data_IF_826517972477
#
_entry.id   IF_826517972477
#
_cell.length_a   1.000
_cell.length_b   1.000
_cell.length_c   1.000
_cell.angle_alpha   90.00
_cell.angle_beta   90.00
_cell.angle_gamma   90.00
#
_symmetry.space_group_name_H-M   'P 1'
#
loop_
_entity.id
_entity.type
_entity.pdbx_description
1 polymer ?
#
# COMPACT_ATOMS: atom_id res chain seq x y z
N UNK A 1 -12.71 -13.62 18.16
CA UNK A 1 -11.21 -13.53 17.37
C UNK A 1 -11.79 -14.61 16.38
N UNK A 2 -11.75 -16.04 16.03
CA UNK A 2 -12.14 -16.99 15.02
C UNK A 2 -12.95 -16.29 13.63
N UNK A 3 -14.03 -15.87 13.94
CA UNK A 3 -14.56 -15.23 13.10
C UNK A 3 -14.03 -13.89 12.06
N UNK A 4 -13.26 -12.73 12.67
CA UNK A 4 -12.20 -11.72 11.98
C UNK A 4 -11.09 -12.62 11.51
N UNK A 5 -10.58 -13.89 11.69
CA UNK A 5 -9.34 -14.82 10.87
C UNK A 5 -10.28 -15.47 9.52
N UNK A 6 -11.10 -15.92 10.10
CA UNK A 6 -12.06 -16.01 8.85
C UNK A 6 -12.67 -15.11 7.49
N UNK A 7 -13.27 -14.37 8.22
CA UNK A 7 -13.54 -13.22 7.27
C UNK A 7 -12.38 -12.42 6.48
N UNK A 8 -11.02 -12.57 7.14
CA UNK A 8 -9.95 -11.66 6.39
C UNK A 8 -9.15 -12.96 5.52
N UNK A 9 -9.09 -14.17 5.78
CA UNK A 9 -9.15 -15.26 4.85
C UNK A 9 -10.19 -14.76 3.60
N UNK A 10 -11.47 -14.92 4.30
CA UNK A 10 -12.51 -15.03 2.48
C UNK A 10 -12.47 -13.77 1.76
N UNK A 11 -12.01 -12.36 2.46
CA UNK A 11 -11.56 -11.18 1.83
C UNK A 11 -10.34 -11.64 0.60
N UNK A 12 -9.25 -11.98 0.88
CA UNK A 12 -8.11 -12.34 0.59
C UNK A 12 -8.08 -13.48 -0.68
N UNK A 13 -9.05 -14.21 -0.90
CA UNK A 13 -9.44 -15.62 -1.42
C UNK A 13 -10.70 -14.94 -2.50
N UNK A 14 -11.24 -13.51 -2.25
CA UNK A 14 -12.21 -13.18 -2.75
C UNK A 14 -11.43 -11.70 -4.08
N UNK A 15 -10.52 -11.15 -3.70
CA UNK A 15 -9.33 -10.49 -4.30
C UNK A 15 -8.79 -11.52 -5.41
N UNK A 16 -8.17 -12.56 -4.80
CA UNK A 16 -6.96 -13.31 -5.99
C UNK A 16 -8.61 -13.78 -7.14
N UNK A 17 -9.64 -14.22 -6.93
CA UNK A 17 -10.35 -15.02 -7.76
C UNK A 17 -11.14 -13.61 -8.62
N UNK A 18 -10.60 -12.38 -8.41
CA UNK A 18 -10.82 -11.02 -9.63
C UNK A 18 -10.17 -10.04 -9.92
N UNK A 19 -8.65 -11.02 -9.40
CA UNK A 19 -7.31 -9.81 -9.73
C UNK A 19 -6.80 -9.90 -11.82
N UNK A 20 -7.53 -10.52 -12.19
CA UNK A 20 -7.50 -11.14 -13.58
C UNK A 20 -8.93 -10.29 -14.18
N UNK A 21 -9.77 -9.82 -13.96
CA UNK A 21 -10.22 -9.05 -14.20
C UNK A 21 -10.38 -7.42 -14.29
N UNK A 22 -11.02 -7.06 -15.84
CA UNK A 22 -10.54 -5.96 -16.18
C UNK A 22 -11.10 -4.41 -15.25
N UNK A 23 -9.92 -3.85 -15.38
CA UNK A 23 -10.41 -2.45 -14.71
C UNK A 23 -10.77 -1.31 -15.76
N UNK A 24 -12.04 -1.06 -15.57
CA UNK A 24 -12.72 0.52 -16.57
C UNK A 24 -12.96 1.38 -16.12
N UNK A 25 -12.58 1.91 -14.78
CA UNK A 25 -13.14 2.96 -14.31
C UNK A 25 -12.39 3.46 -12.99
N UNK A 26 -12.12 4.35 -12.02
CA UNK A 26 -11.90 4.31 -11.54
C UNK A 26 -12.14 6.17 -10.82
N UNK A 27 -11.55 6.32 -9.58
CA UNK A 27 -11.84 7.46 -8.87
C UNK A 27 -10.35 8.08 -8.86
N UNK A 28 -10.11 9.64 -8.44
CA UNK A 28 -9.32 10.13 -8.01
C UNK A 28 -9.39 10.76 -6.59
N UNK A 29 -8.64 10.49 -5.80
CA UNK A 29 -8.51 10.87 -4.27
C UNK A 29 -7.24 11.85 -4.21
N UNK A 30 -7.62 12.73 -3.51
CA UNK A 30 -7.31 14.15 -3.32
C UNK A 30 -7.26 14.57 -1.58
N UNK A 31 -6.04 14.74 -1.08
CA UNK A 31 -5.39 15.24 -0.01
C UNK A 31 -4.85 16.22 -0.18
N UNK A 32 -5.03 17.13 0.46
CA UNK A 32 -3.94 18.60 1.03
C UNK A 32 -4.07 18.86 2.00
N UNK A 33 -2.71 18.55 2.64
CA UNK A 33 -2.59 19.25 4.34
C UNK A 33 -3.12 20.21 4.66
N UNK A 34 -3.48 20.23 5.54
CA UNK A 34 -4.01 21.92 6.25
C UNK A 34 -2.90 22.96 6.47
N UNK A 35 -1.68 22.73 6.43
CA UNK A 35 -0.63 23.42 6.24
C UNK A 35 -0.06 24.11 5.07
N UNK A 36 -0.77 23.21 3.87
CA UNK A 36 -0.72 23.62 2.39
C UNK A 36 1.06 23.12 1.93
N UNK A 37 1.24 22.55 2.82
CA UNK A 37 2.86 22.45 2.36
C UNK A 37 2.77 20.74 2.00
N UNK A 38 2.05 20.04 1.66
CA UNK A 38 2.14 18.16 1.22
C UNK A 38 0.66 18.21 0.55
N UNK A 39 1.16 17.29 -0.76
CA UNK A 39 -0.34 17.26 -1.12
C UNK A 39 0.22 15.95 -1.55
N UNK A 40 -1.75 15.00 -1.90
CA UNK A 40 -1.09 14.09 -2.27
C UNK A 40 -2.47 13.34 -3.23
N UNK A 41 -2.48 12.94 -4.67
CA UNK A 41 -3.42 11.84 -5.21
C UNK A 41 -3.21 10.66 -5.65
N UNK A 42 -4.69 9.65 -5.69
CA UNK A 42 -4.49 8.72 -5.53
C UNK A 42 -5.52 8.14 -6.43
N UNK A 43 -4.87 7.19 -7.71
CA UNK A 43 -6.18 6.95 -8.66
C UNK A 43 -6.68 5.37 -8.08
N UNK A 44 -7.95 5.59 -7.79
CA UNK A 44 -8.69 3.94 -7.02
C UNK A 44 -9.12 3.80 -8.72
N UNK A 45 -8.79 2.68 -9.04
CA UNK A 45 -9.39 1.87 -10.59
C UNK A 45 -10.39 0.52 -10.12
N UNK A 46 -11.45 0.38 -10.66
CA UNK A 46 -12.68 -0.46 -10.50
C UNK A 46 -12.77 -0.88 -11.64
N UNK A 47 -13.75 -1.67 -11.93
CA UNK A 47 -14.84 -2.51 -12.60
C UNK A 47 -15.22 -1.47 -13.87
N UNK A 48 -16.23 -0.93 -12.85
CA UNK A 48 -17.59 -0.11 -13.03
C UNK A 48 -17.77 1.38 -12.55
N UNK A 49 -17.99 2.66 -13.55
CA UNK A 49 -18.11 3.38 -13.34
C UNK A 49 -19.64 3.77 -12.25
N UNK A 50 -20.44 2.71 -12.01
CA UNK A 50 -20.97 2.79 -10.41
C UNK A 50 -20.15 2.64 -9.12
N UNK A 51 -19.16 1.47 -9.33
CA UNK A 51 -18.83 1.58 -7.91
C UNK A 51 -17.57 3.10 -7.81
N UNK A 52 -17.52 3.12 -9.19
CA UNK A 52 -16.58 4.58 -8.92
C UNK A 52 -17.06 6.01 -8.38
N UNK A 53 -18.21 6.33 -8.95
CA UNK A 53 -18.89 7.00 -7.97
C UNK A 53 -19.45 6.80 -6.61
N UNK A 54 -19.36 5.63 -5.85
CA UNK A 54 -19.54 5.23 -4.59
C UNK A 54 -19.10 6.29 -3.63
N UNK A 55 -19.69 6.86 -2.70
CA UNK A 55 -19.32 7.82 -1.80
C UNK A 55 -18.49 6.79 -0.75
N UNK A 56 -18.24 5.69 -0.51
CA UNK A 56 -17.09 4.75 0.30
C UNK A 56 -16.28 4.69 -0.63
N UNK A 57 -16.22 4.16 -2.26
CA UNK A 57 -15.15 4.00 -2.66
C UNK A 57 -14.63 5.22 -2.87
N UNK A 58 -14.92 6.82 -3.19
CA UNK A 58 -14.75 7.66 -3.19
C UNK A 58 -13.51 8.42 -2.11
N UNK A 59 -14.18 7.71 -0.83
CA UNK A 59 -13.89 8.28 0.89
C UNK A 59 -12.64 7.43 0.61
N UNK A 60 -12.53 6.07 0.28
CA UNK A 60 -11.61 5.01 0.54
C UNK A 60 -10.09 5.47 0.01
N UNK A 61 -10.21 6.17 -1.36
CA UNK A 61 -9.66 6.95 -2.21
C UNK A 61 -8.84 7.99 -1.47
N UNK A 62 -9.65 8.64 -1.14
CA UNK A 62 -9.08 10.28 -0.19
C UNK A 62 -8.46 9.82 0.97
N UNK A 63 -8.82 8.83 1.58
CA UNK A 63 -8.35 8.19 2.82
C UNK A 63 -7.02 7.50 2.89
N UNK A 64 -6.90 6.45 1.16
CA UNK A 64 -5.41 6.36 0.78
C UNK A 64 -4.46 7.71 0.22
N UNK A 65 -5.07 8.75 -0.02
CA UNK A 65 -4.21 9.66 -0.61
C UNK A 65 -3.88 10.61 0.84
N UNK A 66 -4.35 10.84 1.71
CA UNK A 66 -4.00 11.17 2.68
C UNK A 66 -2.87 10.24 3.47
N UNK A 67 -3.02 9.32 3.54
CA UNK A 67 -2.54 8.49 3.64
C UNK A 67 -1.07 8.24 3.09
N UNK A 68 -0.72 8.47 1.64
CA UNK A 68 -0.03 8.72 1.01
C UNK A 68 1.32 9.75 0.75
N UNK A 69 0.25 11.08 1.10
CA UNK A 69 0.78 12.55 1.81
C UNK A 69 1.40 12.22 3.22
N UNK A 70 0.97 11.26 3.95
CA UNK A 70 1.87 11.26 5.55
C UNK A 70 3.17 10.34 5.31
N UNK A 71 3.31 9.36 4.68
CA UNK A 71 4.10 8.36 4.26
C UNK A 71 5.12 8.15 3.63
N UNK A 72 4.76 9.03 2.68
CA UNK A 72 5.76 8.92 1.24
C UNK A 72 6.01 8.11 0.80
N UNK A 73 5.46 7.03 0.50
CA UNK A 73 5.43 5.22 -0.03
C UNK A 73 6.27 5.86 -1.58
N UNK A 74 7.40 5.02 -1.93
CA UNK A 74 8.26 5.17 -3.01
C UNK A 74 7.20 3.90 -3.87
N UNK A 75 6.83 2.58 -3.54
CA UNK A 75 6.44 2.15 -4.82
C UNK A 75 4.71 1.76 -4.32
N UNK A 76 3.87 1.84 -5.02
CA UNK A 76 2.74 0.94 -4.66
C UNK A 76 2.26 -0.66 -3.96
N UNK A 77 3.16 -1.24 -4.45
CA UNK A 77 3.82 -3.07 -4.41
C UNK A 77 4.49 -3.73 -4.49
N UNK A 78 4.67 -4.89 -3.94
CA UNK A 78 6.21 -5.24 -4.17
C UNK A 78 6.71 -5.69 -5.37
N UNK A 79 5.80 -5.67 -6.25
CA UNK A 79 6.05 -6.09 -7.62
C UNK A 79 6.78 -5.03 -8.57
N UNK A 80 6.24 -3.52 -8.07
CA UNK A 80 7.23 -2.37 -8.69
C UNK A 80 8.84 -2.43 -8.21
N UNK A 81 9.04 -3.13 -6.54
CA UNK A 81 10.71 -2.81 -6.77
C UNK A 81 11.66 -3.73 -7.08
N UNK A 82 12.65 -3.54 -8.38
CA UNK A 82 13.11 -4.22 -8.93
C UNK A 82 14.82 -4.23 -8.33
N UNK A 83 15.29 -5.22 -9.11
CA UNK A 83 16.49 -5.94 -8.45
C UNK A 83 17.96 -4.74 -8.16
N UNK A 84 17.65 -3.89 -8.80
CA UNK A 84 18.77 -2.67 -8.26
C UNK A 84 18.41 -1.69 -7.30
N UNK A 85 17.29 -1.69 -7.34
CA UNK A 85 16.38 -1.17 -5.72
C UNK A 85 16.99 -1.76 -4.41
N UNK A 86 16.39 -3.38 -4.29
CA UNK A 86 16.68 -4.08 -3.69
C UNK A 86 18.31 -4.79 -3.54
N UNK A 87 19.31 -4.69 -4.72
CA UNK A 87 20.53 -4.87 -4.59
C UNK A 87 21.16 -3.29 -3.52
N UNK A 88 20.59 -2.52 -3.98
CA UNK A 88 21.26 -1.08 -3.40
C UNK A 88 20.89 -0.75 -1.86
N UNK A 89 19.55 -1.43 -1.39
CA UNK A 89 19.23 -1.26 0.02
C UNK A 89 20.21 -2.63 0.53
N UNK A 90 20.33 -3.51 0.32
CA UNK A 90 20.81 -4.13 0.64
C UNK A 90 22.64 -4.33 1.04
N UNK A 91 23.08 -3.04 0.09
CA UNK A 91 24.43 -2.97 0.32
C UNK A 91 24.61 -2.22 1.32
N UNK A 92 24.18 -1.14 1.21
CA UNK A 92 23.43 -0.03 2.10
C UNK A 92 23.46 -0.71 3.40
N UNK A 93 22.38 -1.78 3.91
CA UNK A 93 22.02 -2.14 5.13
C UNK A 93 23.46 -3.32 5.61
N UNK A 94 24.09 -3.49 4.77
CA UNK A 94 25.53 -4.71 4.90
C UNK A 94 26.83 -4.00 5.29
N UNK A 95 26.70 -2.21 4.53
CA UNK A 95 27.63 -1.64 5.84
C UNK A 95 27.42 -1.47 6.74
N UNK A 96 26.51 -1.21 7.52
CA UNK A 96 25.76 -0.89 8.69
C UNK A 96 25.90 -2.16 9.95
N UNK A 97 25.89 -3.19 8.88
CA UNK A 97 26.44 -4.09 10.17
C UNK A 97 27.34 -5.28 10.08
N UNK A 98 28.65 -4.09 9.42
CA UNK A 98 29.71 -4.94 8.67
C UNK A 98 30.84 -5.71 10.45
N UNK A 99 30.12 -4.85 11.19
CA UNK A 99 31.12 -5.19 12.72
C UNK A 99 30.52 -6.30 13.73
N UNK A 100 29.22 -6.93 13.31
CA UNK A 100 28.72 -8.02 13.80
C UNK A 100 29.44 -9.15 13.52
N UNK A 101 28.56 -11.03 13.88
CA UNK A 101 29.21 -12.17 13.29
C UNK A 101 28.68 -12.27 12.05
N UNK A 102 29.16 -12.97 11.48
CA UNK A 102 28.68 -13.17 10.22
C UNK A 102 26.85 -13.75 10.25
N UNK A 103 27.18 -15.14 10.98
CA UNK A 103 25.58 -15.67 11.08
C UNK A 103 24.71 -14.76 11.81
N UNK A 104 25.15 -13.70 12.34
CA UNK A 104 24.06 -12.60 12.78
C UNK A 104 23.82 -11.29 11.79
N UNK A 105 24.43 -11.48 11.00
CA UNK A 105 24.67 -10.54 10.15
C UNK A 105 23.54 -10.68 9.00
N UNK A 106 23.04 -12.05 8.78
CA UNK A 106 22.26 -12.54 7.89
C UNK A 106 20.91 -12.30 8.09
N UNK A 107 20.66 -12.48 10.01
CA UNK A 107 19.21 -12.17 10.30
C UNK A 107 18.96 -10.62 10.44
N UNK A 108 20.56 -10.09 11.14
CA UNK A 108 19.89 -8.70 11.07
C UNK A 108 19.62 -7.98 9.35
N UNK A 109 20.19 -8.54 8.32
CA UNK A 109 20.03 -7.92 7.14
C UNK A 109 18.58 -8.16 6.81
N UNK A 110 17.66 -9.43 6.79
CA UNK A 110 16.32 -9.54 6.78
C UNK A 110 15.52 -8.73 7.32
N UNK A 111 15.43 -8.92 8.46
CA UNK A 111 15.09 -7.86 9.42
C UNK A 111 14.67 -5.68 9.03
N UNK A 112 15.60 -5.75 8.67
CA UNK A 112 15.86 -4.38 8.71
C UNK A 112 15.55 -4.68 7.18
N UNK A 113 15.47 -5.29 5.94
CA UNK A 113 14.95 -5.20 4.66
C UNK A 113 13.88 -5.49 4.30
N UNK A 114 13.04 -6.30 5.29
CA UNK A 114 11.57 -6.12 6.00
C UNK A 114 10.97 -5.33 6.21
N UNK A 115 11.34 -4.62 7.34
CA UNK A 115 11.25 -3.04 7.94
C UNK A 115 11.42 -1.68 6.96
N UNK A 116 12.49 -1.60 5.86
CA UNK A 116 12.59 -0.73 5.48
C UNK A 116 11.50 -0.89 3.95
N UNK A 117 11.20 -2.16 3.35
CA UNK A 117 10.53 -2.52 2.18
C UNK A 117 8.70 -2.32 2.65
N UNK A 118 8.33 -2.69 4.63
CA UNK A 118 7.31 -2.74 4.89
C UNK A 118 7.09 -0.61 4.97
N UNK A 119 7.83 -0.04 4.86
CA UNK A 119 8.05 1.43 5.41
C UNK A 119 7.71 1.93 3.76
N UNK A 120 8.36 1.38 2.56
CA UNK A 120 8.40 2.15 1.13
C UNK A 120 7.30 1.21 0.41
N UNK A 121 6.63 0.25 0.29
CA UNK A 121 5.79 -0.36 0.07
C UNK A 121 4.14 0.13 0.42
N UNK A 122 3.44 0.91 0.07
CA UNK A 122 2.11 1.45 0.14
C UNK A 122 1.35 0.07 1.03
N UNK A 123 1.04 -0.86 0.10
CA UNK A 123 0.29 -1.87 0.12
C UNK A 123 0.73 -2.56 1.33
N UNK A 124 1.75 -2.44 1.84
CA UNK A 124 2.53 -2.89 3.23
C UNK A 124 2.26 -2.42 4.35
N UNK A 125 1.87 -0.84 4.21
CA UNK A 125 1.74 -0.16 5.21
C UNK A 125 0.67 -0.35 6.30
N UNK A 126 0.89 -0.01 7.71
CA UNK A 126 -0.44 -0.14 8.62
C UNK A 126 -0.86 1.63 8.11
N UNK A 127 -2.15 1.68 8.13
CA UNK A 127 -3.10 2.85 7.61
C UNK A 127 -2.91 3.93 8.50
N UNK A 128 -2.45 4.98 8.90
CA UNK A 128 -2.22 5.78 9.50
C UNK A 128 -3.92 6.63 10.61
N UNK A 129 -4.24 5.96 9.99
CA UNK A 129 -6.06 6.08 11.29
C UNK A 129 -6.39 5.02 11.85
N UNK A 130 -5.96 3.80 11.43
CA UNK A 130 -5.70 2.97 12.06
C UNK A 130 -4.84 2.06 11.84
N UNK A 131 -3.87 1.72 12.58
CA UNK A 131 -2.77 0.76 12.41
C UNK A 131 -2.54 -0.67 12.54
N UNK A 132 -4.57 -1.28 12.99
CA UNK A 132 -4.29 -2.91 13.03
C UNK A 132 -4.90 -3.05 11.39
N UNK A 133 -4.89 -2.20 10.53
CA UNK A 133 -5.62 -2.44 9.29
C UNK A 133 -4.21 -1.82 8.25
N UNK A 134 -3.82 -2.85 7.36
CA UNK A 134 -2.91 -1.77 5.89
C UNK A 134 -3.53 -1.84 5.13
N UNK A 135 -3.18 -1.39 3.97
CA UNK A 135 -3.99 -0.66 2.99
C UNK A 135 -4.26 -1.63 2.28
N UNK A 136 -3.07 -2.71 1.95
CA UNK A 136 -3.96 -3.92 1.40
C UNK A 136 -5.30 -4.62 1.78
N UNK A 137 -5.47 -4.62 2.82
CA UNK A 137 -6.64 -5.18 3.92
C UNK A 137 -7.75 -4.05 3.50
N UNK A 138 -7.65 -2.48 3.61
CA UNK A 138 -8.71 -1.69 2.77
C UNK A 138 -9.04 -1.79 1.28
N UNK A 139 -8.11 -1.77 0.72
CA UNK A 139 -8.37 -2.25 -1.04
C UNK A 139 -8.81 -3.80 -1.14
N UNK A 140 -8.36 -4.80 -0.31
CA UNK A 140 -8.91 -6.17 -0.04
C UNK A 140 -10.75 -6.22 0.31
N UNK A 141 -10.59 -6.03 1.68
CA UNK A 141 -12.03 -5.07 1.74
C UNK A 141 -13.41 -4.29 1.06
N UNK A 142 -12.67 -3.71 0.07
CA UNK A 142 -13.63 -2.86 -0.56
C UNK A 142 -13.65 -3.70 -1.78
N UNK A 143 -12.46 -4.77 -2.23
CA UNK A 143 -13.22 -5.89 -3.47
C UNK A 143 -14.44 -7.30 -2.82
N UNK A 144 -14.65 -7.21 -1.36
CA UNK A 144 -15.16 -7.89 -1.06
C UNK A 144 -16.11 -7.30 -0.66
N UNK A 145 -16.49 -6.23 -0.27
CA UNK A 145 -17.94 -4.96 -0.13
C UNK A 145 -18.49 -5.20 -1.98
N UNK A 146 -17.25 -4.61 -2.79
CA UNK A 146 -18.45 -3.67 -4.00
C UNK A 146 -17.93 -5.15 -4.79
N UNK A 147 -17.48 -6.20 -4.76
CA UNK A 147 -17.41 -7.40 -5.65
C UNK A 147 -16.95 -6.93 -6.90
N UNK A 148 -16.29 -5.92 -7.35
CA UNK A 148 -15.39 -5.79 -8.33
C UNK A 148 -13.99 -6.10 -7.75
N UNK A 149 -12.56 -6.25 -9.22
CA UNK A 149 -11.47 -5.80 -9.05
C UNK A 149 -11.15 -4.46 -8.65
N UNK A 150 -10.74 -4.40 -7.69
CA UNK A 150 -10.03 -3.12 -7.24
C UNK A 150 -8.51 -2.83 -6.83
N UNK A 151 -7.79 -2.06 -7.35
CA UNK A 151 -6.34 -1.42 -7.28
C UNK A 151 -6.08 -0.01 -7.46
N UNK A 152 -4.97 0.00 -6.21
CA UNK A 152 -4.44 1.02 -6.48
C UNK A 152 -3.48 1.28 -7.65
N UNK A 153 -4.16 2.38 -8.89
CA UNK A 153 -3.17 2.08 -10.07
C UNK A 153 -2.20 3.30 -10.15
N UNK A 154 -2.28 4.25 -9.36
CA UNK A 154 -1.32 5.43 -9.69
C UNK A 154 -1.31 5.85 -7.93
N UNK A 155 0.00 6.11 -7.81
CA UNK A 155 0.14 7.66 -6.46
C UNK A 155 1.08 9.06 -7.10
N UNK A 156 0.40 10.28 -6.54
CA UNK A 156 1.37 11.25 -6.64
C UNK A 156 1.43 11.80 -5.08
N UNK A 157 2.70 12.54 -5.13
CA UNK A 157 2.28 13.03 -3.36
C UNK A 157 3.80 14.35 -4.26
N UNK A 158 3.31 15.66 -3.76
CA UNK A 158 3.84 16.90 -3.89
C UNK A 158 4.40 17.26 -2.31
N UNK A 159 5.69 17.91 -1.97
CA UNK A 159 5.59 18.22 -0.68
C UNK A 159 6.86 19.73 -1.20
N UNK A 160 6.79 20.48 -0.38
CA UNK A 160 7.49 21.90 -0.11
C UNK A 160 8.79 21.48 -0.16
N UNK A 161 8.88 20.40 1.00
CA UNK A 161 10.07 19.88 1.60
C UNK A 161 10.39 18.46 1.43
#
# INVERSE_FOLDING_TARGET
DKAIIILKKKRSEAADKKSNRVLGAGTVGVYVHNTNEVAAMVMLACETDFVSKNAEFVSLARDIAMHVAATNPKYISKSEVDEVSLTKAKEVFMTEIGDKPKEMQEKILVGKMDSYFKEQILLEQSFIKNPETTISEMVTGAIQKFGENISVAQISRLSVK
#
